data_IF_996348871378
#
_entry.id   IF_996348871378
#
_cell.length_a   1.000
_cell.length_b   1.000
_cell.length_c   1.000
_cell.angle_alpha   90.00
_cell.angle_beta   90.00
_cell.angle_gamma   90.00
#
_symmetry.space_group_name_H-M   'P 1'
#
loop_
_entity.id
_entity.type
_entity.pdbx_description
1 polymer ?
#
# COMPACT_ATOMS: atom_id res chain seq x y z
N UNK A 1 0.12 11.00 -15.38
CA UNK A 1 0.05 12.06 -13.82
C UNK A 1 0.66 10.95 -12.77
N UNK A 2 2.06 11.22 -12.13
CA UNK A 2 2.21 10.79 -10.89
C UNK A 2 1.20 10.39 -9.93
N UNK A 3 0.67 9.38 -9.73
CA UNK A 3 -0.68 9.36 -8.42
C UNK A 3 0.55 9.58 -7.08
N UNK A 4 0.25 10.74 -6.31
CA UNK A 4 0.76 11.12 -5.30
C UNK A 4 0.47 9.75 -4.48
N UNK A 5 1.44 8.90 -4.09
CA UNK A 5 1.51 7.11 -3.41
C UNK A 5 1.56 7.64 -1.71
N UNK A 6 1.66 8.41 -1.51
CA UNK A 6 2.17 9.20 -0.07
C UNK A 6 3.43 9.13 0.71
N UNK A 7 4.40 8.58 -0.29
CA UNK A 7 5.90 8.18 0.05
C UNK A 7 6.03 6.99 0.00
N UNK A 8 7.62 6.29 0.66
CA UNK A 8 7.48 4.94 1.61
C UNK A 8 6.27 4.84 2.85
N UNK A 9 5.92 4.00 2.94
CA UNK A 9 5.13 3.47 3.94
C UNK A 9 6.17 3.20 5.26
N UNK A 10 7.23 2.89 4.98
CA UNK A 10 7.98 2.63 6.32
C UNK A 10 9.34 3.33 5.96
N UNK A 11 9.62 4.79 6.14
CA UNK A 11 10.48 5.42 6.05
C UNK A 11 12.01 5.01 6.44
N UNK A 12 12.96 4.98 5.97
CA UNK A 12 14.11 4.15 6.20
C UNK A 12 15.10 5.81 6.13
N UNK A 13 16.22 5.91 7.42
CA UNK A 13 17.29 6.96 7.11
C UNK A 13 18.14 6.20 6.56
N UNK A 14 18.10 7.16 5.02
CA UNK A 14 18.64 7.24 4.03
C UNK A 14 20.61 6.92 3.84
N UNK A 15 20.99 6.49 5.01
CA UNK A 15 22.46 6.85 5.30
C UNK A 15 23.21 5.04 5.72
N UNK A 16 23.82 4.71 4.79
CA UNK A 16 24.25 3.55 4.65
C UNK A 16 25.67 3.91 4.00
N UNK A 17 26.89 3.30 5.10
CA UNK A 17 28.03 4.23 4.29
C UNK A 17 28.91 2.95 3.97
N UNK A 18 29.05 3.03 2.52
CA UNK A 18 30.08 2.04 1.90
C UNK A 18 31.80 1.34 2.30
N UNK A 19 31.53 1.66 3.45
CA UNK A 19 32.96 1.29 4.38
C UNK A 19 33.91 2.50 3.98
N UNK A 20 33.95 2.90 3.52
CA UNK A 20 35.05 4.24 2.84
C UNK A 20 34.21 5.81 3.45
N UNK A 21 32.92 5.87 3.69
CA UNK A 21 32.46 6.77 4.31
C UNK A 21 31.66 7.67 3.76
N UNK A 22 31.45 7.38 2.11
CA UNK A 22 30.35 7.86 1.63
C UNK A 22 29.12 7.20 1.71
N UNK A 23 28.01 8.22 1.41
CA UNK A 23 26.78 7.92 1.72
C UNK A 23 26.21 7.05 0.32
N UNK A 24 26.07 5.87 0.30
CA UNK A 24 25.36 4.83 -0.84
C UNK A 24 24.03 5.51 -1.09
N UNK A 25 23.17 5.95 -1.84
CA UNK A 25 21.96 5.87 -2.39
C UNK A 25 21.27 5.00 -2.75
N UNK A 26 21.47 3.80 -1.32
CA UNK A 26 20.37 2.59 -1.48
C UNK A 26 19.24 3.19 -1.36
N UNK A 27 18.20 3.52 -2.27
CA UNK A 27 17.32 3.53 -2.07
C UNK A 27 16.42 2.20 -2.41
N UNK A 28 15.99 1.70 -1.15
CA UNK A 28 15.39 0.41 -1.64
C UNK A 28 13.89 0.98 -1.43
N UNK A 29 13.28 0.78 -2.79
CA UNK A 29 11.68 1.00 -2.72
C UNK A 29 10.90 0.15 -2.18
N UNK A 30 10.82 0.44 -1.01
CA UNK A 30 9.93 -0.07 -0.03
C UNK A 30 8.65 -0.21 -0.63
N UNK A 31 7.68 -0.59 0.15
CA UNK A 31 6.20 -0.31 -0.82
C UNK A 31 5.71 1.04 -0.22
N UNK A 32 5.01 1.41 -1.32
CA UNK A 32 4.07 3.09 -0.80
C UNK A 32 3.11 3.16 0.17
N UNK A 33 3.36 3.94 0.85
CA UNK A 33 2.11 4.44 1.98
C UNK A 33 0.52 3.90 1.26
N UNK A 34 0.54 4.67 -0.06
CA UNK A 34 -0.82 3.88 -1.20
C UNK A 34 -1.05 2.54 -0.95
N UNK A 35 0.20 1.39 -1.15
CA UNK A 35 0.10 0.01 -1.36
C UNK A 35 -0.30 -0.38 0.20
N UNK A 36 0.86 0.27 1.39
CA UNK A 36 0.05 0.00 2.58
C UNK A 36 -1.13 0.04 2.74
N UNK A 37 -1.99 1.08 2.86
CA UNK A 37 -3.17 1.38 3.24
C UNK A 37 -4.27 0.41 2.39
N UNK A 38 -3.59 0.18 0.81
CA UNK A 38 -4.67 -1.12 0.12
C UNK A 38 -4.27 -2.06 0.35
N UNK A 39 -3.40 -2.59 0.87
CA UNK A 39 -3.40 -3.80 1.64
C UNK A 39 -4.13 -4.32 2.62
N UNK A 40 -3.65 -3.20 3.70
CA UNK A 40 -4.63 -2.78 5.06
C UNK A 40 -6.30 -2.64 5.01
N UNK A 41 -6.60 -2.69 3.58
CA UNK A 41 -7.75 -2.33 3.80
C UNK A 41 -8.77 -3.86 3.01
N UNK A 42 -8.03 -4.29 1.88
CA UNK A 42 -7.81 -5.33 1.15
C UNK A 42 -7.97 -6.70 2.66
N UNK A 43 -7.63 -6.76 3.33
CA UNK A 43 -6.82 -7.90 4.95
C UNK A 43 -8.60 -7.50 5.54
N UNK A 44 -8.51 -6.23 5.73
CA UNK A 44 -9.91 -6.17 6.92
C UNK A 44 -11.37 -6.20 5.59
N UNK A 45 -11.52 -6.47 4.45
CA UNK A 45 -12.71 -6.52 3.59
C UNK A 45 -12.62 -8.26 3.66
N UNK A 46 -12.08 -9.21 3.15
CA UNK A 46 -11.52 -10.16 2.98
C UNK A 46 -11.82 -10.84 4.24
N UNK A 47 -11.90 -10.20 5.47
CA UNK A 47 -12.27 -11.06 6.88
C UNK A 47 -13.34 -10.50 6.90
N UNK A 48 -13.79 -9.91 6.53
CA UNK A 48 -14.83 -9.61 6.61
C UNK A 48 -16.42 -10.09 5.81
N UNK A 49 -15.81 -11.22 5.02
CA UNK A 49 -16.93 -11.62 4.14
C UNK A 49 -17.95 -12.98 5.34
N UNK A 50 -19.09 -13.07 4.78
CA UNK A 50 -19.67 -14.27 5.47
C UNK A 50 -19.66 -15.46 5.34
N UNK A 51 -19.91 -16.85 5.84
CA UNK A 51 -19.96 -17.94 5.35
C UNK A 51 -20.60 -18.15 4.55
N UNK A 52 -22.15 -17.12 4.48
CA UNK A 52 -23.21 -17.29 3.18
C UNK A 52 -22.35 -16.59 2.01
N UNK A 53 -21.10 -16.28 1.67
CA UNK A 53 -21.26 -15.58 0.55
C UNK A 53 -19.74 -16.05 0.14
N UNK A 54 -19.46 -16.14 -1.36
CA UNK A 54 -18.56 -17.35 -1.92
C UNK A 54 -17.47 -15.93 -2.38
N UNK A 55 -16.26 -16.75 -1.28
CA UNK A 55 -14.59 -15.82 -1.57
C UNK A 55 -14.54 -15.37 -2.82
N UNK A 56 -14.35 -14.21 -2.93
CA UNK A 56 -14.12 -12.91 -4.45
C UNK A 56 -13.05 -13.75 -5.10
N UNK A 57 -12.09 -14.65 -4.59
CA UNK A 57 -11.33 -15.61 -5.37
C UNK A 57 -11.98 -16.15 -6.40
N UNK A 58 -13.01 -17.16 -5.59
CA UNK A 58 -13.71 -18.20 -6.25
C UNK A 58 -14.95 -17.64 -7.26
N UNK A 59 -15.44 -16.40 -6.32
CA UNK A 59 -16.44 -15.36 -7.54
C UNK A 59 -16.16 -14.97 -8.45
N UNK A 60 -15.24 -14.75 -8.80
CA UNK A 60 -14.19 -14.23 -9.80
C UNK A 60 -14.86 -12.31 -9.89
N UNK A 61 -14.43 -12.18 -8.53
CA UNK A 61 -14.69 -10.75 -8.38
C UNK A 61 -13.17 -10.05 -7.71
N UNK A 62 -12.24 -10.80 -7.80
CA UNK A 62 -10.66 -10.44 -7.24
C UNK A 62 -10.44 -9.00 -7.32
N UNK A 63 -10.49 -8.34 -8.60
CA UNK A 63 -10.35 -7.41 -9.54
C UNK A 63 -10.96 -5.96 -8.68
N UNK A 64 -12.16 -6.15 -8.73
CA UNK A 64 -13.40 -5.68 -7.86
C UNK A 64 -12.56 -5.20 -6.50
N UNK A 65 -12.48 -6.03 -5.43
CA UNK A 65 -12.19 -5.83 -4.54
C UNK A 65 -10.67 -5.36 -4.41
N UNK A 66 -9.34 -5.60 -5.03
CA UNK A 66 -8.30 -4.76 -5.19
C UNK A 66 -8.21 -2.81 -6.01
N UNK A 67 -9.46 -2.74 -6.86
CA UNK A 67 -10.12 -1.80 -7.08
C UNK A 67 -10.23 -0.53 -5.94
N UNK A 68 -11.18 -1.22 -5.16
CA UNK A 68 -11.69 -0.89 -4.21
C UNK A 68 -11.34 -0.74 -2.88
N UNK A 69 -10.20 -1.36 -2.61
CA UNK A 69 -9.00 -1.21 -1.56
C UNK A 69 -7.85 -0.23 -2.16
N UNK A 70 -7.64 0.06 -3.16
CA UNK A 70 -7.28 1.24 -3.40
C UNK A 70 -8.08 2.95 -3.77
N UNK A 71 -9.26 2.62 -3.38
CA UNK A 71 -9.67 3.90 -3.84
C UNK A 71 -9.88 4.11 -2.19
N UNK A 72 -10.12 3.48 -1.23
CA UNK A 72 -10.07 3.67 0.47
C UNK A 72 -8.44 4.12 0.25
N UNK A 73 -7.20 3.89 -0.12
CA UNK A 73 -6.02 4.12 0.26
C UNK A 73 -6.02 5.70 -0.06
N UNK A 74 -6.27 5.77 -1.53
CA UNK A 74 -6.55 7.29 -2.30
C UNK A 74 -7.73 8.41 -1.64
N UNK A 75 -7.92 7.62 -0.62
CA UNK A 75 -9.15 8.41 0.29
C UNK A 75 -8.41 9.01 1.27
N UNK A 76 -7.58 8.00 2.41
CA UNK A 76 -7.04 8.24 3.50
C UNK A 76 -5.67 8.88 3.02
N UNK A 77 -5.22 8.88 1.95
CA UNK A 77 -4.21 10.11 1.32
C UNK A 77 -4.81 11.24 1.44
N UNK A 78 -5.95 11.27 0.65
CA UNK A 78 -6.45 12.96 0.40
C UNK A 78 -6.59 13.29 1.86
N UNK A 79 -7.10 12.89 2.92
CA UNK A 79 -7.52 13.18 4.29
C UNK A 79 -6.72 13.17 5.27
N UNK A 80 -5.31 12.96 4.60
CA UNK A 80 -4.25 13.17 5.47
C UNK A 80 -3.71 14.92 4.97
N UNK A 81 -4.04 15.28 3.71
CA UNK A 81 -3.30 16.07 3.08
C UNK A 81 -4.55 17.49 3.51
N UNK A 82 -6.01 17.40 4.04
CA UNK A 82 -6.53 18.21 4.50
C UNK A 82 -6.06 18.47 6.38
#
# INVERSE_FOLDING_TARGET
>A
MKKQTGGQAFPRQQWEYDGHNNVLQYQEEGMTLRDYFAAKALSGWLASYPESCTHPIVAGNADEVAKHSYMLADAMLKAREE
#
